data_IF_010220342139
#
_entry.id   IF_010220342139
#
_cell.length_a   1.000
_cell.length_b   1.000
_cell.length_c   1.000
_cell.angle_alpha   90.00
_cell.angle_beta   90.00
_cell.angle_gamma   90.00
#
_symmetry.space_group_name_H-M   'P 1'
#
loop_
_entity.id
_entity.type
_entity.pdbx_description
1 polymer ?
#
# COMPACT_ATOMS: atom_id res chain seq x y z
N UNK A 1 -16.44 17.67 2.38
CA UNK A 1 -14.93 17.20 3.07
C UNK A 1 -13.71 16.26 2.71
N UNK A 2 -13.06 17.01 2.13
CA UNK A 2 -11.63 16.44 1.59
C UNK A 2 -11.10 15.30 2.56
N UNK A 3 -10.51 14.08 2.05
CA UNK A 3 -10.41 12.98 3.06
C UNK A 3 -8.44 12.97 2.76
N UNK A 4 -7.94 12.44 4.05
CA UNK A 4 -6.25 12.69 3.84
C UNK A 4 -5.97 11.53 4.33
N UNK A 5 -4.59 10.93 4.04
CA UNK A 5 -3.85 10.28 4.38
C UNK A 5 -3.39 10.48 5.49
N UNK A 6 -3.41 10.10 6.49
CA UNK A 6 -2.45 10.54 8.12
C UNK A 6 -1.69 9.72 8.68
N UNK A 7 -0.15 10.01 8.98
CA UNK A 7 0.54 9.54 9.45
C UNK A 7 1.02 9.30 10.53
N UNK A 8 1.18 8.71 11.70
CA UNK A 8 0.93 8.65 12.71
C UNK A 8 2.72 7.87 13.04
N UNK A 9 3.63 8.99 13.81
CA UNK A 9 5.38 8.25 13.52
C UNK A 9 5.53 8.77 15.21
N UNK A 10 5.55 7.72 16.29
CA UNK A 10 6.37 8.66 17.31
C UNK A 10 7.63 8.36 17.21
N UNK A 11 8.08 9.01 18.09
CA UNK A 11 9.82 9.44 18.05
C UNK A 11 10.24 8.28 18.73
N UNK A 12 11.43 7.28 18.44
CA UNK A 12 12.07 6.39 18.51
C UNK A 12 11.54 5.20 18.24
N UNK A 13 10.26 5.26 17.20
CA UNK A 13 10.09 3.82 17.08
C UNK A 13 10.56 3.08 15.90
N UNK A 14 9.90 1.87 15.81
CA UNK A 14 10.42 1.30 14.46
C UNK A 14 9.01 1.43 13.65
N UNK A 15 8.42 1.76 13.83
CA UNK A 15 6.71 1.64 12.74
C UNK A 15 6.47 2.93 12.52
N UNK A 16 5.62 3.20 11.53
CA UNK A 16 4.32 3.90 11.36
C UNK A 16 3.76 3.29 10.97
N UNK A 17 2.27 4.17 11.51
CA UNK A 17 0.89 3.61 11.14
C UNK A 17 0.53 4.97 9.96
N UNK A 18 -0.52 4.49 9.23
CA UNK A 18 -1.06 5.13 7.96
C UNK A 18 -2.01 4.76 7.74
N UNK A 19 -3.43 5.68 7.87
CA UNK A 19 -4.81 5.88 7.92
C UNK A 19 -5.17 6.48 6.68
N UNK A 20 -5.96 5.87 6.29
CA UNK A 20 -6.84 6.99 5.04
C UNK A 20 -8.57 6.31 5.24
N UNK A 21 -9.53 7.01 5.11
CA UNK A 21 -11.06 6.86 4.97
C UNK A 21 -11.28 7.02 3.58
N UNK A 22 -12.02 5.65 2.87
CA UNK A 22 -12.37 6.42 1.56
C UNK A 22 -13.67 6.28 1.24
N UNK A 23 -14.28 6.88 0.36
CA UNK A 23 -15.49 6.61 -0.28
C UNK A 23 -16.14 5.84 -1.40
N UNK A 24 -15.59 5.00 -0.88
CA UNK A 24 -15.48 3.44 -1.11
C UNK A 24 -16.34 2.34 -0.18
N UNK A 25 -17.07 1.57 -1.12
CA UNK A 25 -17.70 -0.07 -0.53
C UNK A 25 -16.56 -0.54 0.42
N UNK A 26 -16.16 -0.99 1.59
CA UNK A 26 -15.16 -1.96 1.94
C UNK A 26 -14.74 -3.34 0.62
N UNK A 27 -15.59 -3.48 -0.07
CA UNK A 27 -15.17 -4.88 -0.81
C UNK A 27 -14.17 -4.02 -2.05
N UNK A 28 -14.67 -3.13 -2.38
CA UNK A 28 -14.09 -2.31 -3.76
C UNK A 28 -12.70 -2.43 -3.06
N UNK A 29 -12.54 -1.57 -1.75
CA UNK A 29 -11.48 -1.24 -1.50
C UNK A 29 -10.35 -2.27 -1.48
N UNK A 30 -10.46 -3.12 -0.74
CA UNK A 30 -10.16 -4.34 -0.98
C UNK A 30 -9.25 -4.63 -1.99
N UNK A 31 -10.34 -5.21 -3.01
CA UNK A 31 -10.04 -5.10 -4.72
C UNK A 31 -8.92 -4.60 -4.71
N UNK A 32 -8.54 -3.37 -4.72
CA UNK A 32 -8.11 -2.22 -5.36
C UNK A 32 -6.77 -2.50 -4.94
N UNK A 33 -6.05 -3.39 -3.72
CA UNK A 33 -4.98 -4.02 -3.01
C UNK A 33 -4.87 -5.58 -3.66
N UNK A 34 -6.27 -5.88 -3.94
CA UNK A 34 -6.12 -7.61 -4.41
C UNK A 34 -6.31 -8.18 -5.41
N UNK A 35 -6.89 -7.05 -6.44
CA UNK A 35 -6.85 -7.71 -8.21
C UNK A 35 -5.84 -7.03 -8.92
N UNK A 36 -5.01 -7.73 -9.52
CA UNK A 36 -3.74 -7.09 -10.42
C UNK A 36 -4.45 -5.82 -10.74
N UNK A 37 -5.90 -6.42 -11.83
CA UNK A 37 -5.77 -5.20 -13.11
C UNK A 37 -6.50 -3.96 -12.01
N UNK A 38 -7.23 -3.71 -11.17
CA UNK A 38 -7.08 -2.74 -10.18
C UNK A 38 -6.12 -1.84 -9.25
N UNK A 39 -4.53 -2.59 -9.17
CA UNK A 39 -3.85 -2.55 -8.57
C UNK A 39 -3.21 -1.81 -9.71
N UNK A 40 -2.90 -2.33 -10.79
CA UNK A 40 -2.01 -1.35 -11.82
C UNK A 40 -2.76 -0.42 -12.45
N UNK A 41 -3.74 -0.09 -11.97
CA UNK A 41 -4.78 0.90 -12.91
C UNK A 41 -4.28 2.27 -11.68
N UNK A 42 -4.66 1.74 -10.42
CA UNK A 42 -4.48 2.72 -9.79
C UNK A 42 -2.51 3.38 -9.35
N UNK A 43 -1.86 2.30 -9.16
CA UNK A 43 -0.32 2.12 -9.05
C UNK A 43 0.22 3.07 -9.85
N UNK A 44 -0.26 2.65 -11.20
CA UNK A 44 0.83 2.56 -12.72
C UNK A 44 2.02 1.89 -12.18
N UNK A 45 1.66 0.44 -11.97
CA UNK A 45 2.92 -0.25 -12.02
C UNK A 45 2.05 -1.60 -13.34
N UNK A 46 2.98 -2.63 -12.84
CA UNK A 46 2.76 -3.79 -14.55
C UNK A 46 2.99 -5.08 -12.96
N UNK A 47 1.94 -5.84 -12.64
CA UNK A 47 1.78 -6.57 -11.71
C UNK A 47 2.32 -8.03 -12.48
N UNK A 48 3.45 -8.23 -11.99
CA UNK A 48 4.59 -9.22 -12.80
C UNK A 48 3.73 -10.77 -11.71
N UNK A 49 3.53 -10.50 -10.45
CA UNK A 49 2.45 -11.46 -9.60
C UNK A 49 2.20 -11.37 -8.26
N UNK A 50 1.38 -11.72 -7.71
CA UNK A 50 0.20 -11.58 -7.14
C UNK A 50 -0.66 -13.02 -6.38
N UNK A 51 0.31 -12.99 -5.94
CA UNK A 51 -0.51 -14.60 -5.23
C UNK A 51 -1.07 -14.26 -3.82
N UNK A 52 -2.67 -14.09 -4.04
CA UNK A 52 -3.14 -14.26 -2.43
C UNK A 52 -3.45 -14.86 -1.68
N UNK A 53 -2.16 -15.77 -1.28
CA UNK A 53 -2.19 -16.58 -0.49
C UNK A 53 -1.61 -16.68 0.81
N UNK A 54 -1.71 -17.57 1.58
CA UNK A 54 -0.57 -17.62 2.59
C UNK A 54 0.89 -18.26 2.14
N UNK A 55 1.90 -17.61 2.29
CA UNK A 55 3.01 -17.63 1.49
C UNK A 55 3.61 -17.63 0.27
N UNK A 56 2.21 -16.87 -0.54
CA UNK A 56 2.38 -16.47 -2.03
C UNK A 56 3.16 -15.40 -1.78
N UNK A 57 3.93 -15.03 -3.09
CA UNK A 57 4.70 -14.10 -3.35
C UNK A 57 3.74 -13.29 -4.54
N UNK A 58 4.52 -11.83 -4.16
CA UNK A 58 4.05 -10.93 -4.97
C UNK A 58 5.14 -9.94 -5.75
N UNK A 59 4.94 -9.46 -6.76
CA UNK A 59 5.84 -8.48 -7.81
C UNK A 59 5.28 -7.58 -8.56
N UNK A 60 5.96 -6.30 -8.60
CA UNK A 60 5.28 -5.29 -8.85
C UNK A 60 6.59 -4.58 -9.54
N UNK A 61 6.32 -4.17 -11.26
CA UNK A 61 7.46 -3.60 -11.76
C UNK A 61 6.83 -2.17 -12.55
N UNK A 62 7.59 -0.84 -11.88
CA UNK A 62 6.90 0.39 -12.77
C UNK A 62 8.03 1.16 -13.95
N UNK A 63 7.90 1.46 -14.91
CA UNK A 63 8.19 1.83 -16.52
C UNK A 63 7.82 3.47 -16.31
N UNK A 64 8.70 3.93 -16.91
CA UNK A 64 8.53 5.15 -17.80
C UNK A 64 7.92 5.57 -18.77
N UNK A 65 7.60 6.67 -18.89
CA UNK A 65 6.97 6.77 -20.22
C UNK A 65 7.81 6.03 -21.97
N UNK A 66 9.20 5.81 -21.79
CA UNK A 66 10.24 4.98 -22.64
C UNK A 66 10.03 3.57 -22.77
N UNK A 67 9.70 3.31 -21.27
CA UNK A 67 9.37 1.66 -21.46
C UNK A 67 10.50 1.27 -20.59
N UNK A 68 11.71 2.45 -19.79
CA UNK A 68 12.58 1.31 -18.59
C UNK A 68 12.31 1.58 -17.13
N UNK A 69 12.79 0.32 -16.83
CA UNK A 69 12.34 -0.21 -15.81
C UNK A 69 12.77 1.07 -14.63
N UNK A 70 12.21 1.85 -13.58
CA UNK A 70 12.53 2.92 -12.59
C UNK A 70 12.14 1.96 -11.19
N UNK A 71 11.11 1.11 -11.01
CA UNK A 71 11.45 0.21 -9.76
C UNK A 71 10.66 -0.78 -10.22
N UNK A 72 11.13 -1.54 -8.88
CA UNK A 72 10.66 -2.88 -8.71
C UNK A 72 10.79 -2.89 -7.39
N UNK A 73 9.06 -3.54 -7.09
CA UNK A 73 8.83 -4.02 -5.61
C UNK A 73 8.89 -5.56 -5.83
N UNK A 74 9.07 -6.23 -4.29
CA UNK A 74 8.44 -7.65 -4.27
C UNK A 74 8.40 -8.20 -2.79
N UNK A 75 7.76 -9.16 -2.41
CA UNK A 75 7.16 -10.09 -0.81
C UNK A 75 6.57 -10.86 -1.07
N UNK A 76 6.39 -11.09 0.11
CA UNK A 76 5.29 -12.89 0.52
C UNK A 76 4.26 -12.14 1.54
N UNK A 77 3.34 -12.88 0.74
CA UNK A 77 1.97 -12.71 1.85
C UNK A 77 2.29 -13.98 3.07
N UNK A 78 1.61 -13.26 4.14
CA UNK A 78 1.64 -14.31 5.64
C UNK A 78 0.58 -14.50 6.02
N UNK A 79 -0.38 -13.10 5.50
CA UNK A 79 -1.45 -13.76 6.19
C UNK A 79 -2.55 -13.03 5.16
N UNK A 80 -3.84 -13.69 4.26
CA UNK A 80 -4.75 -12.65 3.47
C UNK A 80 -6.45 -13.39 3.65
N UNK A 81 -6.91 -12.54 4.19
CA UNK A 81 -8.61 -12.55 5.06
C UNK A 81 -9.18 -11.77 4.08
N UNK A 82 -9.87 -12.12 3.25
CA UNK A 82 -10.64 -11.35 2.25
C UNK A 82 -11.79 -10.26 3.40
N UNK A 83 -11.33 -8.84 2.31
CA UNK A 83 -12.36 -7.72 2.90
C UNK A 83 -11.84 -7.39 4.63
N UNK A 84 -10.71 -8.34 5.08
CA UNK A 84 -10.45 -7.59 6.16
C UNK A 84 -9.05 -7.53 6.31
N UNK A 85 -7.94 -8.42 5.96
CA UNK A 85 -6.32 -8.13 6.23
C UNK A 85 -5.52 -8.40 5.44
N UNK A 86 -4.39 -7.70 5.14
CA UNK A 86 -3.24 -8.52 4.20
C UNK A 86 -1.98 -8.36 5.18
N UNK A 87 -1.02 -9.35 5.21
CA UNK A 87 -0.15 -9.49 6.25
C UNK A 87 0.91 -9.63 5.10
N UNK A 88 2.19 -8.54 4.94
CA UNK A 88 3.27 -9.24 3.41
C UNK A 88 4.42 -8.46 3.93
N UNK A 89 5.31 -9.20 3.48
CA UNK A 89 6.77 -8.31 3.36
C UNK A 89 7.27 -7.20 2.35
N UNK A 90 7.28 -6.39 2.21
CA UNK A 90 7.76 -5.23 1.02
C UNK A 90 9.30 -5.01 0.93
N UNK A 91 9.86 -5.18 0.00
CA UNK A 91 11.30 -4.91 -0.53
C UNK A 91 11.44 -3.84 -2.01
N UNK A 92 11.91 -2.92 -2.03
CA UNK A 92 12.20 -2.41 -2.75
C UNK A 92 13.39 -2.56 -3.42
N UNK A 93 13.27 -3.00 -4.59
CA UNK A 93 14.96 -3.46 -5.02
C UNK A 93 15.38 -2.46 -5.52
N UNK A 94 16.78 -2.52 -5.41
CA UNK A 94 17.69 -1.43 -5.74
C UNK A 94 17.77 0.08 -4.93
N UNK A 95 17.17 -0.16 -4.19
CA UNK A 95 17.18 1.15 -2.76
C UNK A 95 17.58 0.91 -1.54
N UNK A 96 18.11 2.16 -1.19
CA UNK A 96 18.85 1.83 -0.02
C UNK A 96 17.56 1.65 1.06
N UNK A 97 16.64 0.45 1.08
CA UNK A 97 16.06 0.59 2.11
C UNK A 97 15.37 -1.69 2.13
N UNK A 98 15.88 -1.85 3.65
CA UNK A 98 15.91 -2.96 4.21
C UNK A 98 14.31 -3.70 3.47
N UNK A 99 14.10 -4.90 3.68
CA UNK A 99 12.73 -5.34 3.62
C UNK A 99 12.36 -5.02 4.91
N UNK A 100 10.86 -4.81 4.48
CA UNK A 100 9.67 -4.29 5.70
C UNK A 100 8.64 -4.67 5.79
N UNK A 101 7.84 -5.00 7.17
CA UNK A 101 6.54 -5.89 7.35
C UNK A 101 5.59 -5.16 7.40
N UNK A 102 4.66 -4.85 6.67
CA UNK A 102 2.96 -4.58 6.41
C UNK A 102 1.58 -5.03 7.00
N UNK A 103 1.25 -4.22 8.02
CA UNK A 103 0.19 -5.27 8.37
C UNK A 103 -1.17 -4.18 7.60
N UNK A 104 -1.88 -4.29 6.52
CA UNK A 104 -2.82 -3.61 5.99
C UNK A 104 -4.31 -4.58 6.85
N UNK A 105 -5.18 -3.44 7.17
CA UNK A 105 -6.11 -3.56 8.05
C UNK A 105 -7.37 -2.96 7.11
N UNK A 106 -8.89 -3.76 6.54
CA UNK A 106 -9.50 -2.70 6.15
C UNK A 106 -10.39 -3.06 7.33
N UNK A 107 -11.57 -2.03 6.72
CA UNK A 107 -12.66 -2.13 7.98
C UNK A 107 -13.77 -1.08 7.20
N UNK A 108 -15.03 -0.96 7.27
CA UNK A 108 -16.44 -0.94 6.77
C UNK A 108 -16.69 0.18 7.42
N UNK A 109 -17.28 1.57 7.54
CA UNK A 109 -17.41 2.62 7.89
C UNK A 109 -19.46 2.64 7.97
N UNK A 110 -19.55 2.80 6.17
CA UNK A 110 -20.53 2.25 6.35
C UNK A 110 -20.74 1.55 4.73
N UNK A 111 -22.43 1.77 4.08
CA UNK A 111 -22.57 0.65 3.14
C UNK A 111 -21.44 1.47 2.29
N UNK A 112 -21.16 2.37 1.86
CA UNK A 112 -20.18 3.48 1.07
C UNK A 112 -19.11 3.84 1.20
N UNK A 113 -18.56 3.58 2.42
CA UNK A 113 -17.29 3.95 3.23
C UNK A 113 -16.69 2.92 3.64
N UNK A 114 -15.16 3.07 3.60
CA UNK A 114 -14.67 1.95 4.19
C UNK A 114 -13.36 2.96 4.73
N UNK A 115 -12.24 1.76 5.43
CA UNK A 115 -10.78 2.58 6.19
C UNK A 115 -9.95 1.63 5.62
N UNK A 116 -8.58 1.83 5.55
CA UNK A 116 -7.56 1.28 5.59
C UNK A 116 -6.82 2.11 6.78
N UNK A 117 -5.82 0.69 7.56
CA UNK A 117 -5.06 1.36 8.45
C UNK A 117 -4.11 0.15 7.68
N UNK A 118 -2.69 1.09 8.11
CA UNK A 118 -1.64 0.16 7.38
C UNK A 118 -0.42 0.52 8.54
N UNK A 119 0.18 -0.72 9.20
CA UNK A 119 0.69 -0.51 10.09
C UNK A 119 2.37 -0.93 8.82
N UNK A 120 3.21 -0.33 8.97
CA UNK A 120 4.50 -0.65 8.24
C UNK A 120 5.92 -0.83 9.67
N UNK A 121 6.72 -1.88 9.58
CA UNK A 121 7.90 -2.09 10.65
C UNK A 121 9.13 -2.06 9.64
N UNK A 122 9.95 -1.17 10.19
CA UNK A 122 11.38 -1.04 9.60
C UNK A 122 12.34 -2.04 10.30
N UNK A 123 13.39 -2.29 9.69
CA UNK A 123 14.20 -2.96 10.17
C UNK A 123 15.18 -2.00 11.84
N UNK A 124 14.43 -1.13 11.15
CA UNK A 124 15.76 -0.08 12.69
C UNK A 124 14.74 1.32 12.48
N UNK A 125 15.12 1.61 13.93
CA UNK A 125 14.20 3.09 13.78
C UNK A 125 14.87 4.46 13.28
N UNK A 126 16.60 4.55 12.72
CA UNK A 126 17.51 5.13 11.72
C UNK A 126 16.62 4.88 10.29
N UNK A 127 16.31 3.49 10.12
CA UNK A 127 16.04 3.60 8.89
C UNK A 127 14.36 4.55 8.38
N UNK A 128 13.77 3.89 9.95
CA UNK A 128 12.11 4.29 9.66
C UNK A 128 12.14 6.00 9.59
N UNK A 129 13.39 6.79 10.50
CA UNK A 129 13.29 8.04 10.44
C UNK A 129 13.94 8.62 8.99
N UNK A 130 14.58 8.00 8.59
CA UNK A 130 15.05 7.96 6.93
C UNK A 130 14.24 8.12 6.01
N UNK A 131 13.14 7.01 6.11
CA UNK A 131 11.91 7.10 5.26
C UNK A 131 11.09 8.64 5.29
N UNK A 132 10.96 8.83 6.81
CA UNK A 132 9.69 9.94 6.85
C UNK A 132 10.98 11.59 6.72
N UNK A 133 12.21 11.28 6.90
CA UNK A 133 12.70 12.46 5.91
C UNK A 133 12.46 12.82 4.07
N UNK A 134 11.95 11.57 3.32
CA UNK A 134 11.83 11.91 1.80
C UNK A 134 10.07 12.36 2.17
N UNK A 135 9.71 12.45 1.01
CA UNK A 135 8.57 13.17 0.64
C UNK A 135 7.34 12.22 0.43
N UNK A 136 7.31 11.13 1.62
CA UNK A 136 6.67 10.34 1.76
C UNK A 136 5.13 10.36 2.24
N UNK A 137 5.01 11.35 3.18
CA UNK A 137 3.69 11.86 3.47
C UNK A 137 2.85 12.04 2.39
N UNK A 138 4.06 13.15 1.26
CA UNK A 138 3.29 13.59 -0.07
C UNK A 138 3.08 12.83 -1.06
N UNK A 139 3.75 11.80 -0.96
CA UNK A 139 3.59 10.69 -1.55
C UNK A 139 2.56 9.34 -1.80
N UNK A 140 2.55 9.35 -0.37
CA UNK A 140 1.39 8.01 -0.23
C UNK A 140 -0.11 8.81 -0.04
N UNK A 141 -0.07 10.21 0.22
CA UNK A 141 -1.23 10.97 0.52
C UNK A 141 -1.86 11.10 -1.40
N UNK A 142 -1.03 11.40 -2.36
CA UNK A 142 -0.88 11.55 -3.71
C UNK A 142 -1.55 10.08 -4.11
N UNK A 143 -0.87 8.89 -3.81
CA UNK A 143 -1.13 7.51 -4.22
C UNK A 143 -2.95 7.19 -3.69
N UNK A 144 -3.32 7.91 -2.59
CA UNK A 144 -4.48 7.40 -2.13
C UNK A 144 -5.54 8.18 -2.68
N UNK A 145 -4.61 9.23 -3.16
CA UNK A 145 -5.83 10.25 -4.30
C UNK A 145 -6.49 9.54 -5.39
N UNK A 146 -5.16 8.93 -5.93
CA UNK A 146 -5.18 8.44 -7.22
C UNK A 146 -6.15 6.89 -7.22
N UNK A 147 -5.88 6.31 -6.16
CA UNK A 147 -6.54 5.03 -5.54
C UNK A 147 -8.56 5.57 -5.79
N UNK A 148 -8.70 6.37 -4.91
CA UNK A 148 -9.99 6.93 -4.71
C UNK A 148 -10.83 7.21 -6.14
N UNK A 149 -9.89 8.21 -6.71
CA UNK A 149 -10.44 8.17 -7.75
C UNK A 149 -10.40 7.59 -9.53
N UNK A 150 -9.72 6.48 -9.16
CA UNK A 150 -9.71 5.29 -10.34
C UNK A 150 -10.38 4.45 -9.73
N UNK A 151 -10.48 4.16 -8.35
CA UNK A 151 -11.59 3.28 -8.23
C UNK A 151 -13.11 3.24 -7.81
N UNK A 152 -13.42 4.79 -7.61
CA UNK A 152 -14.61 5.36 -7.63
C UNK A 152 -15.28 4.85 -9.30
N UNK A 153 -14.81 4.53 -9.91
CA UNK A 153 -15.31 4.64 -11.20
C UNK A 153 -15.99 3.32 -11.64
N UNK A 154 -15.28 2.15 -10.84
CA UNK A 154 -15.90 0.82 -10.69
C UNK A 154 -17.45 0.68 -9.71
N UNK A 155 -17.76 2.13 -9.48
CA UNK A 155 -18.42 1.38 -8.38
C UNK A 155 -20.01 1.10 -9.14
#
# INVERSE_FOLDING_TARGET
MERRTTIHAEEGKQDLVITREFELPLELLFKAHAEPEIVAQWMGTKVLKLENKKHGGWQYETTDAKGNVVSRANGVIHEFVENRKIVRTFEMENAPFDVQLEFLGFEQLTDDTSKLTMQIVYKSVALRDQMLKLPFAQGINMAHNRLQDTVQKLK
#
